data_IF_253562696076
#
_entry.id   IF_253562696076
#
_cell.length_a   1.000
_cell.length_b   1.000
_cell.length_c   1.000
_cell.angle_alpha   90.00
_cell.angle_beta   90.00
_cell.angle_gamma   90.00
#
_symmetry.space_group_name_H-M   'P 1'
#
loop_
_entity.id
_entity.type
_entity.pdbx_description
1 polymer ?
2 non-polymer ?
3 non-polymer ?
4 non-polymer ?
5 water ?
#
# COMPACT_ATOMS: atom_id res chain seq x y z
N UNK A 5 11.23 12.16 -12.37
CA UNK A 5 9.97 12.47 -13.00
C UNK A 5 8.86 12.79 -12.00
N UNK A 6 9.25 13.38 -10.87
CA UNK A 6 8.27 13.72 -9.85
C UNK A 6 7.35 14.84 -10.35
N UNK A 7 6.05 14.65 -10.20
CA UNK A 7 5.04 15.64 -10.56
C UNK A 7 4.42 16.14 -9.27
N UNK A 8 4.63 17.43 -8.96
CA UNK A 8 4.09 18.02 -7.75
C UNK A 8 2.68 18.52 -8.02
N UNK A 9 1.77 18.24 -7.10
CA UNK A 9 0.39 18.64 -7.26
C UNK A 9 -0.09 19.03 -5.87
N UNK A 10 -0.17 20.34 -5.63
CA UNK A 10 -0.37 20.82 -4.28
C UNK A 10 0.74 20.28 -3.41
N UNK A 11 0.36 19.66 -2.31
CA UNK A 11 1.31 19.13 -1.35
C UNK A 11 1.62 17.67 -1.56
N UNK A 12 1.18 17.08 -2.67
CA UNK A 12 1.42 15.68 -2.97
C UNK A 12 2.39 15.57 -4.15
N UNK A 13 2.97 14.39 -4.29
CA UNK A 13 3.91 14.10 -5.38
C UNK A 13 3.46 12.82 -6.06
N UNK A 14 3.48 12.82 -7.40
CA UNK A 14 3.10 11.67 -8.21
C UNK A 14 4.28 11.34 -9.10
N UNK A 15 4.65 10.06 -9.14
CA UNK A 15 5.76 9.60 -9.97
C UNK A 15 5.29 8.45 -10.84
N UNK A 16 5.40 8.60 -12.15
CA UNK A 16 5.05 7.51 -13.03
C UNK A 16 6.10 6.41 -12.95
N UNK A 17 5.64 5.17 -12.71
CA UNK A 17 6.51 4.00 -12.63
C UNK A 17 6.39 3.08 -13.82
N UNK A 18 5.27 3.13 -14.53
CA UNK A 18 5.02 2.32 -15.71
C UNK A 18 3.97 3.08 -16.52
N UNK A 19 3.72 2.67 -17.77
CA UNK A 19 2.74 3.42 -18.57
C UNK A 19 1.40 3.60 -17.89
N UNK A 20 1.00 2.67 -17.03
CA UNK A 20 -0.31 2.76 -16.36
C UNK A 20 -0.20 2.69 -14.84
N UNK A 21 0.95 3.03 -14.26
CA UNK A 21 1.13 2.98 -12.81
C UNK A 21 1.85 4.23 -12.33
N UNK A 22 1.34 4.83 -11.25
CA UNK A 22 1.98 5.97 -10.59
C UNK A 22 2.06 5.70 -9.10
N UNK A 23 3.12 6.22 -8.48
CA UNK A 23 3.23 6.28 -7.04
C UNK A 23 2.66 7.60 -6.56
N UNK A 24 1.76 7.55 -5.57
CA UNK A 24 1.31 8.76 -4.88
C UNK A 24 2.05 8.91 -3.57
N UNK A 25 2.41 10.16 -3.23
CA UNK A 25 3.14 10.43 -2.00
C UNK A 25 2.54 11.63 -1.27
N UNK A 26 2.33 11.46 0.03
CA UNK A 26 1.79 12.49 0.91
C UNK A 26 2.65 12.57 2.17
N UNK A 27 2.52 13.69 2.90
CA UNK A 27 3.45 14.03 3.97
C UNK A 27 2.73 14.38 5.26
N UNK A 28 3.29 13.92 6.37
CA UNK A 28 2.82 14.30 7.70
C UNK A 28 4.02 14.73 8.52
N UNK A 29 3.86 15.83 9.29
CA UNK A 29 4.96 16.46 10.02
C UNK A 29 4.56 16.59 11.48
N UNK A 30 5.45 16.16 12.37
CA UNK A 30 5.24 16.26 13.81
C UNK A 30 6.41 16.98 14.44
N UNK A 31 6.23 17.56 15.63
CA UNK A 31 7.36 18.20 16.30
C UNK A 31 8.37 17.17 16.76
N UNK A 32 9.64 17.56 16.73
CA UNK A 32 10.74 16.71 17.14
C UNK A 32 11.19 15.72 16.10
N UNK A 33 10.53 15.67 14.93
CA UNK A 33 10.83 14.73 13.88
C UNK A 33 10.63 15.41 12.54
N UNK A 34 11.28 14.85 11.53
CA UNK A 34 11.09 15.34 10.18
C UNK A 34 9.75 14.95 9.62
N UNK A 35 9.43 15.53 8.46
CA UNK A 35 8.24 15.18 7.72
C UNK A 35 8.41 13.78 7.12
N UNK A 36 7.35 13.00 7.18
CA UNK A 36 7.40 11.60 6.78
C UNK A 36 6.56 11.44 5.52
N UNK A 37 7.20 10.97 4.45
CA UNK A 37 6.50 10.59 3.23
C UNK A 37 5.83 9.24 3.41
N UNK A 38 4.62 9.12 2.87
CA UNK A 38 3.96 7.83 2.71
C UNK A 38 3.55 7.65 1.26
N UNK A 39 3.84 6.47 0.70
CA UNK A 39 3.57 6.16 -0.70
C UNK A 39 2.47 5.12 -0.85
N UNK A 40 1.64 5.33 -1.87
CA UNK A 40 0.69 4.34 -2.36
C UNK A 40 0.77 4.27 -3.87
N UNK A 41 -0.22 3.63 -4.50
CA UNK A 41 -0.19 3.44 -5.95
C UNK A 41 -1.51 3.86 -6.59
N UNK A 42 -1.41 4.23 -7.85
CA UNK A 42 -2.54 4.49 -8.75
C UNK A 42 -2.30 3.66 -10.00
N UNK A 43 -3.31 2.92 -10.44
CA UNK A 43 -3.18 2.05 -11.61
C UNK A 43 -4.33 2.36 -12.57
N UNK A 44 -4.00 2.68 -13.81
CA UNK A 44 -5.03 2.75 -14.84
C UNK A 44 -5.18 1.36 -15.44
N UNK A 45 -6.37 0.79 -15.31
CA UNK A 45 -6.70 -0.53 -15.86
C UNK A 45 -7.76 -0.30 -16.92
N UNK A 46 -7.32 -0.14 -18.17
CA UNK A 46 -8.26 0.14 -19.26
C UNK A 46 -8.99 1.44 -18.99
N UNK A 47 -10.32 1.35 -18.95
CA UNK A 47 -11.17 2.51 -18.75
C UNK A 47 -11.50 2.88 -17.32
N UNK A 48 -10.71 2.42 -16.35
CA UNK A 48 -10.96 2.73 -14.96
C UNK A 48 -9.63 2.84 -14.23
N UNK A 49 -9.69 3.38 -13.00
CA UNK A 49 -8.51 3.58 -12.16
C UNK A 49 -8.70 2.82 -10.85
N UNK A 50 -7.62 2.25 -10.34
CA UNK A 50 -7.58 1.53 -9.07
C UNK A 50 -6.56 2.21 -8.18
N UNK A 51 -6.86 2.31 -6.88
CA UNK A 51 -5.98 2.98 -5.93
C UNK A 51 -5.55 1.99 -4.86
N UNK A 52 -4.26 2.02 -4.52
CA UNK A 52 -3.72 1.28 -3.39
C UNK A 52 -3.28 2.30 -2.33
N UNK A 53 -3.93 2.25 -1.17
CA UNK A 53 -3.71 3.09 0.01
C UNK A 53 -4.26 4.49 -0.14
N UNK A 54 -4.78 5.03 0.97
CA UNK A 54 -5.07 6.46 1.04
C UNK A 54 -3.78 7.23 1.31
N UNK A 55 -3.91 8.56 1.35
CA UNK A 55 -2.90 9.42 1.94
C UNK A 55 -3.11 9.48 3.46
N UNK A 56 -2.31 10.29 4.17
CA UNK A 56 -2.44 10.38 5.62
C UNK A 56 -3.80 10.92 6.03
N UNK A 57 -4.38 11.84 5.23
CA UNK A 57 -5.58 12.55 5.62
C UNK A 57 -6.63 12.52 4.53
N UNK A 58 -7.87 12.83 4.93
CA UNK A 58 -8.96 12.97 3.96
C UNK A 58 -8.65 14.04 2.93
N UNK A 59 -8.19 15.20 3.38
CA UNK A 59 -7.91 16.30 2.45
C UNK A 59 -6.86 15.88 1.42
N UNK A 60 -5.79 15.22 1.87
CA UNK A 60 -4.77 14.77 0.92
C UNK A 60 -5.34 13.73 -0.02
N UNK A 61 -6.18 12.84 0.48
CA UNK A 61 -6.76 11.79 -0.36
C UNK A 61 -7.69 12.38 -1.40
N UNK A 62 -8.46 13.42 -1.04
CA UNK A 62 -9.27 14.10 -2.05
C UNK A 62 -8.38 14.72 -3.12
N UNK A 63 -7.18 15.17 -2.75
CA UNK A 63 -6.27 15.71 -3.76
C UNK A 63 -5.73 14.63 -4.70
N UNK A 64 -5.50 13.40 -4.19
CA UNK A 64 -5.19 12.28 -5.08
C UNK A 64 -6.28 12.14 -6.13
N UNK A 65 -7.53 12.17 -5.68
CA UNK A 65 -8.63 11.99 -6.62
C UNK A 65 -8.71 13.14 -7.61
N UNK A 66 -8.38 14.35 -7.16
CA UNK A 66 -8.32 15.50 -8.06
C UNK A 66 -7.24 15.33 -9.11
N UNK A 67 -6.05 14.84 -8.70
CA UNK A 67 -5.00 14.61 -9.69
C UNK A 67 -5.44 13.57 -10.71
N UNK A 68 -6.08 12.50 -10.23
CA UNK A 68 -6.60 11.46 -11.13
C UNK A 68 -7.58 12.07 -12.13
N UNK A 69 -8.48 12.93 -11.64
CA UNK A 69 -9.46 13.56 -12.54
C UNK A 69 -8.76 14.37 -13.62
N UNK A 70 -7.72 15.12 -13.25
CA UNK A 70 -7.07 16.02 -14.19
C UNK A 70 -6.18 15.27 -15.16
N UNK A 71 -5.46 14.25 -14.72
CA UNK A 71 -4.48 13.60 -15.57
C UNK A 71 -4.97 12.33 -16.22
N UNK A 72 -5.98 11.67 -15.66
CA UNK A 72 -6.49 10.42 -16.20
C UNK A 72 -7.95 10.54 -16.64
N UNK A 73 -8.80 11.13 -15.79
CA UNK A 73 -10.18 11.42 -16.16
C UNK A 73 -10.96 10.15 -16.49
N UNK A 74 -10.79 9.14 -15.65
CA UNK A 74 -11.55 7.90 -15.71
C UNK A 74 -12.02 7.58 -14.30
N UNK A 75 -13.14 6.84 -14.17
CA UNK A 75 -13.66 6.57 -12.82
C UNK A 75 -12.71 5.72 -12.01
N UNK A 76 -12.65 6.00 -10.71
CA UNK A 76 -11.89 5.17 -9.77
C UNK A 76 -12.81 4.05 -9.31
N UNK A 77 -12.56 2.84 -9.80
CA UNK A 77 -13.48 1.73 -9.59
C UNK A 77 -13.39 1.19 -8.16
N UNK A 78 -12.21 1.21 -7.56
CA UNK A 78 -12.06 0.67 -6.22
C UNK A 78 -10.73 1.14 -5.66
N UNK A 79 -10.62 1.03 -4.34
CA UNK A 79 -9.38 1.22 -3.63
C UNK A 79 -9.19 0.04 -2.68
N UNK A 80 -7.94 -0.40 -2.54
CA UNK A 80 -7.57 -1.37 -1.53
C UNK A 80 -6.53 -0.74 -0.61
N UNK A 81 -6.69 -0.92 0.70
CA UNK A 81 -5.80 -0.31 1.67
C UNK A 81 -5.09 -1.41 2.44
N UNK A 82 -3.81 -1.19 2.78
CA UNK A 82 -2.93 -2.33 3.08
C UNK A 82 -2.70 -2.60 4.56
N UNK A 83 -3.17 -1.74 5.47
CA UNK A 83 -3.35 -2.10 6.87
C UNK A 83 -4.03 -0.91 7.58
N UNK A 84 -4.48 -1.17 8.80
CA UNK A 84 -5.29 -0.20 9.55
C UNK A 84 -4.40 0.73 10.38
N UNK A 85 -3.63 1.56 9.68
CA UNK A 85 -2.89 2.67 10.26
C UNK A 85 -3.12 3.93 9.43
N UNK A 86 -2.80 5.08 10.02
CA UNK A 86 -3.18 6.37 9.42
C UNK A 86 -2.58 6.57 8.04
N UNK A 87 -1.32 6.15 7.85
CA UNK A 87 -0.70 6.41 6.55
C UNK A 87 -1.37 5.66 5.41
N UNK A 88 -2.07 4.56 5.70
CA UNK A 88 -2.69 3.75 4.67
C UNK A 88 -4.21 3.88 4.62
N UNK A 89 -4.84 4.28 5.74
CA UNK A 89 -6.29 4.32 5.84
C UNK A 89 -6.82 5.64 6.39
N UNK A 90 -5.97 6.64 6.58
CA UNK A 90 -6.43 7.89 7.16
C UNK A 90 -7.42 8.65 6.29
N UNK A 91 -7.45 8.38 4.99
CA UNK A 91 -8.33 9.13 4.11
C UNK A 91 -9.55 8.37 3.60
N UNK A 92 -10.02 7.37 4.35
CA UNK A 92 -11.12 6.54 3.89
C UNK A 92 -12.38 7.36 3.59
N UNK A 93 -12.69 8.34 4.46
CA UNK A 93 -13.91 9.13 4.24
C UNK A 93 -13.88 9.85 2.90
N UNK A 94 -12.70 10.30 2.46
CA UNK A 94 -12.61 10.95 1.17
C UNK A 94 -12.95 9.99 0.03
N UNK A 95 -12.50 8.74 0.13
CA UNK A 95 -12.87 7.74 -0.87
C UNK A 95 -14.37 7.49 -0.86
N UNK A 96 -14.96 7.38 0.33
CA UNK A 96 -16.39 7.09 0.42
C UNK A 96 -17.22 8.26 -0.06
N UNK A 97 -16.80 9.49 0.26
CA UNK A 97 -17.50 10.67 -0.25
C UNK A 97 -17.49 10.72 -1.77
N UNK A 98 -16.44 10.20 -2.39
CA UNK A 98 -16.31 10.13 -3.85
C UNK A 98 -17.04 8.94 -4.46
N UNK A 99 -17.66 8.09 -3.66
CA UNK A 99 -18.39 6.95 -4.20
C UNK A 99 -17.53 5.79 -4.61
N UNK A 100 -16.31 5.68 -4.09
CA UNK A 100 -15.38 4.62 -4.48
C UNK A 100 -15.55 3.42 -3.54
N UNK A 101 -15.70 2.24 -4.12
CA UNK A 101 -15.79 1.01 -3.32
C UNK A 101 -14.44 0.70 -2.71
N UNK A 102 -14.44 0.39 -1.41
CA UNK A 102 -13.19 0.21 -0.68
C UNK A 102 -13.07 -1.20 -0.11
N UNK A 103 -11.83 -1.69 -0.08
CA UNK A 103 -11.50 -3.05 0.32
C UNK A 103 -10.31 -3.04 1.26
N UNK A 104 -10.34 -3.92 2.26
CA UNK A 104 -9.22 -4.12 3.14
C UNK A 104 -9.29 -5.55 3.67
N UNK A 105 -8.14 -6.04 4.15
CA UNK A 105 -8.13 -7.29 4.89
C UNK A 105 -9.23 -7.25 5.95
N UNK A 106 -9.97 -8.35 6.06
CA UNK A 106 -10.98 -8.45 7.12
C UNK A 106 -10.40 -8.02 8.46
N UNK A 107 -9.18 -8.44 8.78
CA UNK A 107 -8.56 -8.07 10.05
C UNK A 107 -8.33 -6.56 10.15
N UNK A 108 -8.01 -5.90 9.03
CA UNK A 108 -7.90 -4.44 9.05
C UNK A 108 -9.24 -3.81 9.38
N UNK A 109 -10.34 -4.33 8.82
CA UNK A 109 -11.64 -3.75 9.14
C UNK A 109 -12.03 -4.04 10.58
N UNK A 110 -11.63 -5.20 11.10
CA UNK A 110 -11.85 -5.49 12.52
C UNK A 110 -11.09 -4.50 13.41
N UNK A 111 -9.83 -4.21 13.06
CA UNK A 111 -8.99 -3.31 13.86
C UNK A 111 -9.34 -1.85 13.69
N UNK A 112 -9.95 -1.47 12.56
CA UNK A 112 -10.11 -0.06 12.21
C UNK A 112 -10.73 0.78 13.31
N UNK A 113 -11.87 0.41 13.90
CA UNK A 113 -12.44 1.28 14.95
C UNK A 113 -11.47 1.56 16.10
N UNK A 114 -10.81 0.52 16.63
CA UNK A 114 -9.87 0.73 17.74
C UNK A 114 -8.67 1.56 17.30
N UNK A 115 -8.21 1.36 16.05
CA UNK A 115 -7.07 2.11 15.55
C UNK A 115 -7.41 3.55 15.19
N UNK A 116 -8.69 3.92 15.21
CA UNK A 116 -9.08 5.26 14.83
C UNK A 116 -9.28 5.45 13.34
N UNK A 117 -9.44 4.38 12.57
CA UNK A 117 -9.71 4.45 11.14
C UNK A 117 -11.20 4.21 10.87
N UNK A 118 -11.67 4.73 9.76
CA UNK A 118 -12.94 4.29 9.18
C UNK A 118 -12.68 3.01 8.43
N UNK A 119 -13.51 1.99 8.67
CA UNK A 119 -13.33 0.71 7.99
C UNK A 119 -13.62 0.82 6.50
N UNK A 120 -12.95 -0.02 5.72
CA UNK A 120 -13.35 -0.16 4.32
C UNK A 120 -14.72 -0.80 4.26
N UNK A 121 -15.38 -0.64 3.11
CA UNK A 121 -16.74 -1.16 2.94
C UNK A 121 -16.77 -2.66 2.75
N UNK A 122 -15.67 -3.27 2.32
CA UNK A 122 -15.65 -4.69 1.97
C UNK A 122 -14.41 -5.33 2.58
N UNK A 123 -14.56 -6.56 3.05
CA UNK A 123 -13.49 -7.31 3.68
C UNK A 123 -12.94 -8.38 2.75
N UNK A 124 -11.61 -8.41 2.64
CA UNK A 124 -10.91 -9.47 1.93
C UNK A 124 -10.57 -10.59 2.90
N UNK A 125 -10.67 -11.82 2.42
CA UNK A 125 -10.14 -12.94 3.19
C UNK A 125 -9.11 -13.67 2.34
N UNK A 126 -8.28 -14.45 3.01
CA UNK A 126 -7.09 -15.00 2.39
C UNK A 126 -7.02 -16.49 2.60
N UNK A 127 -6.59 -17.20 1.56
CA UNK A 127 -6.37 -18.64 1.66
C UNK A 127 -5.11 -18.92 2.46
N UNK A 128 -4.89 -20.20 2.77
CA UNK A 128 -3.75 -20.57 3.59
C UNK A 128 -2.44 -20.32 2.87
N UNK A 129 -2.45 -20.33 1.53
CA UNK A 129 -1.24 -20.00 0.78
C UNK A 129 -0.95 -18.50 0.73
N UNK A 130 -1.81 -17.66 1.33
CA UNK A 130 -1.59 -16.24 1.41
C UNK A 130 -2.31 -15.43 0.36
N UNK A 131 -2.73 -16.05 -0.74
CA UNK A 131 -3.38 -15.32 -1.81
C UNK A 131 -4.82 -15.00 -1.42
N UNK A 132 -5.27 -13.81 -1.82
CA UNK A 132 -6.64 -13.42 -1.52
C UNK A 132 -7.60 -14.44 -2.12
N UNK A 133 -8.68 -14.71 -1.39
CA UNK A 133 -9.74 -15.52 -1.96
C UNK A 133 -10.39 -14.70 -3.05
N UNK A 134 -10.36 -15.14 -4.32
CA UNK A 134 -10.81 -14.27 -5.41
C UNK A 134 -12.26 -13.83 -5.29
N UNK A 135 -13.12 -14.65 -4.68
CA UNK A 135 -14.50 -14.26 -4.49
C UNK A 135 -14.64 -13.01 -3.64
N UNK A 136 -13.65 -12.68 -2.81
CA UNK A 136 -13.75 -11.49 -1.96
C UNK A 136 -13.11 -10.26 -2.59
N UNK A 137 -12.48 -10.41 -3.76
CA UNK A 137 -11.82 -9.31 -4.46
C UNK A 137 -12.39 -9.18 -5.88
N UNK A 138 -13.70 -8.95 -6.00
CA UNK A 138 -14.29 -8.84 -7.34
C UNK A 138 -13.74 -7.64 -8.10
N UNK A 139 -13.48 -7.86 -9.38
CA UNK A 139 -13.11 -6.81 -10.32
C UNK A 139 -11.81 -6.12 -9.95
N UNK A 140 -10.90 -6.87 -9.34
CA UNK A 140 -9.60 -6.31 -9.00
C UNK A 140 -8.66 -6.16 -10.20
N UNK A 141 -9.05 -6.66 -11.38
CA UNK A 141 -8.22 -6.50 -12.55
C UNK A 141 -6.80 -7.00 -12.31
N UNK A 142 -5.80 -6.17 -12.60
CA UNK A 142 -4.41 -6.61 -12.47
C UNK A 142 -3.88 -6.62 -11.04
N UNK A 143 -4.65 -6.21 -10.05
CA UNK A 143 -4.16 -6.19 -8.67
C UNK A 143 -4.16 -7.61 -8.11
N UNK A 144 -3.00 -8.06 -7.67
CA UNK A 144 -2.83 -9.41 -7.13
C UNK A 144 -2.49 -9.27 -5.65
N UNK A 145 -3.46 -9.55 -4.78
CA UNK A 145 -3.35 -9.22 -3.37
C UNK A 145 -2.89 -10.43 -2.58
N UNK A 146 -1.87 -10.24 -1.76
CA UNK A 146 -1.21 -11.32 -1.04
C UNK A 146 -1.00 -10.93 0.42
N UNK A 147 -1.43 -11.81 1.33
CA UNK A 147 -1.15 -11.65 2.74
C UNK A 147 0.10 -12.44 3.07
N UNK A 148 1.22 -11.79 3.37
CA UNK A 148 2.49 -12.51 3.56
C UNK A 148 2.71 -13.07 4.96
N UNK A 149 1.79 -12.81 5.88
CA UNK A 149 1.97 -13.12 7.28
C UNK A 149 2.19 -11.86 8.07
N UNK A 150 2.11 -11.96 9.40
CA UNK A 150 2.28 -10.77 10.24
C UNK A 150 3.72 -10.26 10.20
N UNK A 151 3.86 -8.95 10.24
CA UNK A 151 5.17 -8.33 10.18
C UNK A 151 5.16 -6.94 10.79
N UNK A 152 5.07 -5.92 9.94
CA UNK A 152 4.89 -4.56 10.45
C UNK A 152 3.65 -4.47 11.33
N UNK A 153 2.57 -5.12 10.91
CA UNK A 153 1.37 -5.31 11.72
C UNK A 153 0.84 -6.72 11.49
N UNK A 154 -0.15 -7.09 12.30
CA UNK A 154 -0.78 -8.39 12.12
C UNK A 154 -1.57 -8.47 10.83
N UNK A 155 -2.04 -7.33 10.32
CA UNK A 155 -2.99 -7.30 9.21
C UNK A 155 -2.37 -6.88 7.88
N UNK A 156 -1.06 -6.61 7.83
CA UNK A 156 -0.47 -6.02 6.63
C UNK A 156 -0.61 -6.93 5.42
N UNK A 157 -1.02 -6.34 4.29
CA UNK A 157 -1.13 -7.04 3.03
C UNK A 157 -0.30 -6.32 1.98
N UNK A 158 -0.10 -7.01 0.85
CA UNK A 158 0.79 -6.56 -0.22
C UNK A 158 0.08 -6.76 -1.56
N UNK A 159 0.58 -6.09 -2.61
CA UNK A 159 -0.13 -6.05 -3.89
C UNK A 159 0.87 -6.05 -5.03
N UNK A 160 0.74 -7.00 -5.96
CA UNK A 160 1.45 -6.94 -7.22
C UNK A 160 0.55 -6.44 -8.34
N UNK A 161 1.16 -5.89 -9.37
CA UNK A 161 0.44 -5.33 -10.50
C UNK A 161 0.75 -6.17 -11.72
N UNK A 162 -0.23 -6.95 -12.17
CA UNK A 162 -0.07 -7.79 -13.36
C UNK A 162 0.27 -6.93 -14.56
N UNK A 163 1.03 -7.52 -15.49
CA UNK A 163 1.45 -6.78 -16.66
C UNK A 163 2.58 -5.81 -16.43
N UNK A 164 3.13 -5.74 -15.21
CA UNK A 164 4.22 -4.85 -14.88
C UNK A 164 5.26 -5.63 -14.09
N UNK A 165 6.39 -4.97 -13.82
CA UNK A 165 7.45 -5.51 -12.98
C UNK A 165 7.33 -5.04 -11.53
N UNK A 166 6.15 -4.59 -11.11
CA UNK A 166 5.99 -3.88 -9.84
C UNK A 166 5.29 -4.77 -8.81
N UNK A 167 5.83 -4.77 -7.59
CA UNK A 167 5.15 -5.31 -6.43
C UNK A 167 5.27 -4.33 -5.28
N UNK A 168 4.19 -4.19 -4.50
CA UNK A 168 4.06 -3.16 -3.47
C UNK A 168 4.04 -3.84 -2.10
N UNK A 169 5.03 -3.53 -1.27
CA UNK A 169 5.14 -4.07 0.06
C UNK A 169 4.50 -3.25 1.17
N UNK A 170 3.99 -2.06 0.87
CA UNK A 170 3.44 -1.22 1.92
C UNK A 170 4.48 -0.94 2.99
N UNK A 171 4.05 -0.94 4.24
CA UNK A 171 4.97 -0.63 5.32
C UNK A 171 5.80 -1.83 5.76
N UNK A 172 5.52 -3.02 5.23
CA UNK A 172 6.30 -4.20 5.58
C UNK A 172 7.74 -4.08 5.11
N UNK A 173 7.95 -3.51 3.92
CA UNK A 173 9.25 -3.51 3.25
C UNK A 173 9.90 -2.13 3.39
N UNK A 174 11.19 -2.12 3.73
CA UNK A 174 12.02 -0.93 3.74
C UNK A 174 13.07 -1.05 2.65
N UNK A 175 13.68 0.08 2.29
CA UNK A 175 14.63 0.08 1.18
C UNK A 175 15.94 -0.60 1.57
N UNK A 176 16.75 -0.89 0.54
CA UNK A 176 17.96 -1.69 0.69
C UNK A 176 19.03 -1.02 1.54
N UNK A 177 18.92 0.28 1.81
CA UNK A 177 19.87 0.99 2.66
C UNK A 177 19.23 1.50 3.95
N UNK A 178 18.03 1.02 4.29
CA UNK A 178 17.34 1.52 5.47
C UNK A 178 18.09 1.14 6.74
N UNK A 179 18.07 2.03 7.72
CA UNK A 179 18.75 1.81 8.99
C UNK A 179 17.81 1.37 10.10
N UNK A 180 16.53 1.16 9.81
CA UNK A 180 15.61 0.64 10.80
C UNK A 180 14.36 0.12 10.12
N UNK A 181 13.56 -0.61 10.89
CA UNK A 181 12.27 -1.11 10.44
C UNK A 181 11.12 -0.17 10.82
N UNK A 182 11.43 1.07 11.19
CA UNK A 182 10.37 2.03 11.46
C UNK A 182 9.64 1.72 12.76
N UNK A 183 8.35 2.05 12.78
CA UNK A 183 7.54 1.85 13.97
C UNK A 183 7.22 0.36 14.14
N UNK A 184 7.70 -0.22 15.24
CA UNK A 184 7.49 -1.62 15.55
C UNK A 184 6.49 -1.82 16.69
N UNK A 185 5.74 -0.78 17.07
CA UNK A 185 4.83 -0.89 18.19
C UNK A 185 3.74 -1.93 18.01
N UNK A 186 3.34 -2.20 16.77
CA UNK A 186 2.34 -3.22 16.47
C UNK A 186 2.93 -4.42 15.75
N UNK A 187 4.25 -4.55 15.73
CA UNK A 187 4.92 -5.52 14.88
C UNK A 187 4.91 -6.91 15.50
N UNK A 188 5.01 -7.91 14.64
CA UNK A 188 5.18 -9.31 15.05
C UNK A 188 6.65 -9.63 14.89
N UNK A 189 7.40 -9.55 15.99
CA UNK A 189 8.85 -9.70 15.92
C UNK A 189 9.26 -11.11 15.52
N UNK A 190 8.48 -12.12 15.91
CA UNK A 190 8.85 -13.50 15.59
C UNK A 190 8.71 -13.79 14.10
N UNK A 191 7.67 -13.26 13.46
CA UNK A 191 7.33 -13.67 12.10
C UNK A 191 7.72 -12.66 11.02
N UNK A 192 8.20 -11.46 11.40
CA UNK A 192 8.48 -10.41 10.43
C UNK A 192 9.38 -10.92 9.30
N UNK A 193 10.48 -11.57 9.65
CA UNK A 193 11.45 -11.99 8.64
C UNK A 193 10.82 -12.94 7.62
N UNK A 194 10.09 -13.95 8.10
CA UNK A 194 9.46 -14.90 7.19
C UNK A 194 8.40 -14.21 6.32
N UNK A 195 7.67 -13.26 6.90
CA UNK A 195 6.66 -12.55 6.14
C UNK A 195 7.28 -11.70 5.03
N UNK A 196 8.38 -11.00 5.33
CA UNK A 196 9.09 -10.26 4.30
C UNK A 196 9.54 -11.19 3.17
N UNK A 197 10.11 -12.34 3.53
CA UNK A 197 10.55 -13.30 2.51
C UNK A 197 9.37 -13.88 1.74
N UNK A 198 8.24 -14.10 2.41
CA UNK A 198 7.05 -14.61 1.72
C UNK A 198 6.56 -13.64 0.67
N UNK A 199 6.61 -12.33 0.96
CA UNK A 199 6.28 -11.32 -0.03
C UNK A 199 7.15 -11.47 -1.27
N UNK A 200 8.47 -11.60 -1.08
CA UNK A 200 9.36 -11.76 -2.22
C UNK A 200 9.04 -13.01 -3.03
N UNK A 201 8.76 -14.12 -2.35
CA UNK A 201 8.45 -15.36 -3.05
C UNK A 201 7.11 -15.32 -3.76
N UNK A 202 6.18 -14.49 -3.31
CA UNK A 202 4.88 -14.39 -3.97
C UNK A 202 4.95 -13.63 -5.27
N UNK A 203 5.91 -12.71 -5.40
CA UNK A 203 6.08 -11.90 -6.60
C UNK A 203 7.51 -12.02 -7.10
N UNK A 204 7.92 -13.23 -7.51
CA UNK A 204 9.35 -13.47 -7.77
C UNK A 204 9.88 -12.75 -9.00
N UNK A 205 9.02 -12.33 -9.92
CA UNK A 205 9.49 -11.66 -11.13
C UNK A 205 9.49 -10.14 -11.00
N UNK A 206 9.01 -9.60 -9.89
CA UNK A 206 8.95 -8.15 -9.71
C UNK A 206 10.35 -7.61 -9.47
N UNK A 207 10.81 -6.75 -10.38
CA UNK A 207 12.11 -6.11 -10.23
C UNK A 207 12.02 -4.73 -9.61
N UNK A 208 10.83 -4.13 -9.58
CA UNK A 208 10.62 -2.83 -8.94
C UNK A 208 9.76 -3.03 -7.69
N UNK A 209 10.37 -2.84 -6.53
CA UNK A 209 9.69 -3.00 -5.26
C UNK A 209 9.33 -1.62 -4.74
N UNK A 210 8.03 -1.38 -4.59
CA UNK A 210 7.50 -0.13 -4.10
C UNK A 210 7.09 -0.32 -2.65
N UNK A 211 7.25 0.72 -1.83
CA UNK A 211 7.01 0.58 -0.40
C UNK A 211 6.57 1.93 0.17
N UNK A 212 6.15 1.91 1.43
CA UNK A 212 5.49 3.09 1.98
C UNK A 212 6.42 4.28 2.21
N UNK A 213 7.65 4.05 2.67
CA UNK A 213 8.44 5.14 3.22
C UNK A 213 9.80 5.30 2.57
N UNK A 214 10.01 4.70 1.41
CA UNK A 214 11.20 4.92 0.61
C UNK A 214 10.79 4.92 -0.85
N UNK A 215 11.67 5.46 -1.70
CA UNK A 215 11.47 5.43 -3.14
C UNK A 215 11.57 3.99 -3.64
N UNK A 216 11.02 3.71 -4.82
CA UNK A 216 11.10 2.35 -5.37
C UNK A 216 12.54 1.86 -5.46
N UNK A 217 12.73 0.57 -5.21
CA UNK A 217 14.06 -0.02 -5.08
C UNK A 217 14.09 -1.36 -5.81
N UNK A 218 15.28 -1.96 -5.84
CA UNK A 218 15.44 -3.30 -6.34
C UNK A 218 14.97 -4.32 -5.30
N UNK A 219 15.06 -5.60 -5.67
CA UNK A 219 14.72 -6.66 -4.74
C UNK A 219 15.63 -6.71 -3.53
N UNK A 220 16.75 -5.98 -3.53
CA UNK A 220 17.57 -5.88 -2.34
C UNK A 220 16.80 -5.27 -1.17
N UNK A 221 15.73 -4.51 -1.44
CA UNK A 221 14.86 -4.06 -0.38
C UNK A 221 14.29 -5.24 0.40
N UNK A 222 13.91 -6.31 -0.29
CA UNK A 222 13.32 -7.47 0.37
C UNK A 222 14.36 -8.20 1.20
N UNK A 223 15.50 -8.50 0.59
CA UNK A 223 16.54 -9.23 1.33
C UNK A 223 17.05 -8.41 2.51
N UNK A 224 17.23 -7.10 2.32
CA UNK A 224 17.72 -6.27 3.42
C UNK A 224 16.70 -6.16 4.54
N UNK A 225 15.42 -5.98 4.19
CA UNK A 225 14.38 -5.93 5.22
C UNK A 225 14.33 -7.23 6.01
N UNK A 226 14.40 -8.37 5.31
CA UNK A 226 14.34 -9.66 6.00
C UNK A 226 15.55 -9.84 6.89
N UNK A 227 16.73 -9.43 6.42
CA UNK A 227 17.94 -9.58 7.23
C UNK A 227 17.87 -8.72 8.48
N UNK A 228 17.30 -7.51 8.38
CA UNK A 228 17.09 -6.70 9.58
C UNK A 228 16.07 -7.35 10.50
N UNK A 229 15.00 -7.91 9.93
CA UNK A 229 13.98 -8.55 10.74
C UNK A 229 14.51 -9.79 11.43
N UNK A 230 15.51 -10.45 10.85
CA UNK A 230 16.15 -11.60 11.49
C UNK A 230 16.61 -11.25 12.91
N UNK A 231 17.06 -10.01 13.10
CA UNK A 231 17.57 -9.58 14.40
C UNK A 231 16.47 -9.35 15.41
N UNK A 232 15.21 -9.24 14.96
CA UNK A 232 14.10 -9.01 15.88
C UNK A 232 13.77 -10.24 16.71
N UNK A 233 14.24 -11.41 16.31
CA UNK A 233 13.93 -12.64 17.03
C UNK A 233 14.98 -12.92 18.11
X LIG B 1 1.59 0.91 10.07
X LIG C 1 3.92 3.31 7.42
X LIG D 1 4.03 5.36 10.72
X LIG D 1 5.73 3.58 10.03
X LIG D 1 3.90 6.76 11.31
X LIG D 1 2.37 9.53 13.04
X LIG D 1 1.04 9.74 12.69
X LIG D 1 0.26 10.63 13.40
X LIG D 1 0.78 11.31 14.48
X LIG D 1 2.10 11.09 14.84
X LIG D 1 2.89 10.20 14.12
X LIG D 1 4.44 8.79 11.84
X LIG D 1 5.25 10.07 11.92
X LIG D 1 6.41 10.12 12.68
X LIG D 1 7.13 11.31 12.71
X LIG D 1 6.69 12.40 11.98
X LIG D 1 5.53 12.31 11.21
X LIG D 1 4.81 11.15 11.18
X LIG D 1 4.88 7.68 11.22
X LIG D 1 5.37 4.87 10.56
X LIG D 1 6.79 2.85 10.47
X LIG D 1 6.78 1.67 9.68
X LIG D 1 5.73 1.79 8.82
X LIG D 1 5.16 2.93 9.09
X LIG D 1 2.87 7.28 11.97
X LIG D 1 3.20 8.59 12.31
X LIG D 1 3.08 4.72 10.43
X LIG E 1 6.77 22.19 14.26
X LIG E 1 6.59 23.53 13.83
X LIG E 1 6.92 21.27 13.03
X LIG E 1 6.97 19.90 13.41
X LIG E 1 8.21 21.71 12.25
X LIG E 1 8.51 20.66 11.37
#
# INVERSE_FOLDING_TARGET
GSHMGDQRFGDLVFRQLAPNVWQHTSYLDMPGFGAVASNGLIVRDGGRVLVVDTAWTDDQTAQILNWIKQEINLPVALAVVTHAHQDKMGGMDALHAAGIATYANALSNQLAPQEGMVAAQHSLTFAANGWVEPATAPNFGPLKVFYPGPGHTSDNITVGIDGTDIAFGGCLIKDSKAKSLGNLGDADTEHYAASARAFGAAFPKASMIVMSHSAPDSRAAITHTARMADKLR
ZN ZN
ZN ZN
N1G C02 C04 C09 C12 C13 C14 C15 C16 C17 C18 C19 C20 C21 C22 C23 C24 C25 N03 N05 N06 N07 N08 N10 N11 O01
GOL C1 O1 C2 O2 C3 O3
#
